data_IF_086667524874
#
_entry.id   IF_086667524874
#
_cell.length_a   1.000
_cell.length_b   1.000
_cell.length_c   1.000
_cell.angle_alpha   90.00
_cell.angle_beta   90.00
_cell.angle_gamma   90.00
#
_symmetry.space_group_name_H-M   'P 1'
#
loop_
_entity.id
_entity.type
_entity.pdbx_description
1 polymer ?
#
# COMPACT_ATOMS: atom_id res chain seq x y z
N UNK A 1 -5.45 -8.66 -3.04
CA UNK A 1 -5.25 -7.29 -1.55
C UNK A 1 -6.87 -7.19 -1.59
N UNK A 2 -7.47 -6.70 -1.97
CA UNK A 2 -9.35 -6.17 -2.34
C UNK A 2 -9.99 -7.16 -1.84
N UNK A 3 -10.10 -8.04 -2.41
CA UNK A 3 -11.28 -9.38 -2.52
C UNK A 3 -10.92 -10.42 -1.36
N UNK A 4 -9.88 -10.06 -0.34
CA UNK A 4 -9.53 -10.39 1.17
C UNK A 4 -9.20 -9.44 2.34
N UNK A 5 -10.31 -8.42 1.70
CA UNK A 5 -10.37 -7.36 2.66
C UNK A 5 -9.30 -6.64 3.42
N UNK A 6 -8.08 -6.47 2.23
CA UNK A 6 -6.67 -5.81 3.06
C UNK A 6 -6.50 -4.23 3.10
N UNK A 7 -6.82 -3.72 4.23
CA UNK A 7 -6.87 -2.01 4.10
C UNK A 7 -5.30 -1.62 3.93
N UNK A 8 -4.21 -1.98 4.20
CA UNK A 8 -2.66 -1.80 4.07
C UNK A 8 -2.60 -2.96 3.17
N UNK A 9 -1.49 -2.26 1.71
CA UNK A 9 -0.68 -2.79 0.94
C UNK A 9 1.13 -3.09 1.59
N UNK A 10 1.28 -3.84 2.30
CA UNK A 10 2.40 -3.11 2.73
C UNK A 10 3.88 -3.39 1.54
N UNK A 11 5.33 -2.58 1.01
CA UNK A 11 6.14 -3.34 0.25
C UNK A 11 7.79 -3.01 1.06
N UNK A 12 8.18 -3.54 -0.10
CA UNK A 12 9.90 -3.40 0.26
C UNK A 12 10.54 -2.93 -0.84
N UNK A 13 9.62 -2.76 -2.18
CA UNK A 13 10.53 -2.15 -3.09
C UNK A 13 9.91 -1.12 -3.73
N UNK A 14 11.33 -0.10 -3.97
CA UNK A 14 11.02 0.95 -4.25
C UNK A 14 10.37 1.32 -5.75
N UNK A 15 10.46 0.26 -6.53
CA UNK A 15 9.18 0.02 -7.81
C UNK A 15 8.11 0.22 -7.87
N UNK A 16 7.92 -0.74 -6.80
CA UNK A 16 6.49 -1.46 -6.47
C UNK A 16 5.90 -0.43 -5.54
N UNK A 17 6.51 0.25 -4.84
CA UNK A 17 5.80 1.76 -4.40
C UNK A 17 5.23 2.87 -5.37
N UNK A 18 5.94 3.29 -6.04
CA UNK A 18 5.84 4.12 -7.21
C UNK A 18 4.38 3.46 -8.04
N UNK A 19 4.49 2.46 -8.43
CA UNK A 19 3.77 1.25 -9.37
C UNK A 19 2.10 1.00 -8.45
N UNK A 20 2.27 1.00 -7.55
CA UNK A 20 0.76 0.50 -6.56
C UNK A 20 0.35 2.09 -6.38
N UNK A 21 0.95 3.24 -5.60
CA UNK A 21 0.25 4.00 -5.77
C UNK A 21 -0.39 4.78 -7.11
N UNK A 22 0.79 4.36 -7.90
CA UNK A 22 -0.56 5.02 -9.48
C UNK A 22 -1.20 4.28 -10.00
N UNK A 23 -1.38 2.51 -9.36
CA UNK A 23 -2.73 1.84 -9.69
C UNK A 23 -3.71 2.36 -9.01
N UNK A 24 -3.69 2.01 -7.65
CA UNK A 24 -4.38 2.85 -6.44
C UNK A 24 -5.44 3.92 -6.77
N UNK A 25 -4.39 4.91 -7.23
CA UNK A 25 -5.09 6.49 -8.08
C UNK A 25 -5.93 5.88 -9.15
N UNK A 26 -5.21 5.33 -10.34
CA UNK A 26 -6.09 4.79 -11.49
C UNK A 26 -7.43 4.62 -11.87
N UNK A 27 -7.60 3.39 -10.57
CA UNK A 27 -8.40 2.66 -10.35
C UNK A 27 -9.60 2.68 -9.07
N UNK A 28 -9.43 4.25 -8.65
CA UNK A 28 -10.16 5.01 -7.55
C UNK A 28 -10.27 4.05 -6.59
N UNK A 29 -9.21 3.70 -5.97
CA UNK A 29 -9.11 2.98 -4.97
C UNK A 29 -7.88 3.42 -3.45
N UNK A 30 -7.90 4.85 -3.33
CA UNK A 30 -7.09 5.50 -2.26
C UNK A 30 -7.61 5.59 -0.86
N UNK A 31 -9.17 5.33 -0.81
CA UNK A 31 -9.73 5.33 0.24
C UNK A 31 -9.96 4.22 0.74
N UNK A 32 -9.79 3.54 -0.11
CA UNK A 32 -9.84 1.55 0.35
C UNK A 32 -8.90 0.86 0.77
N UNK A 33 -7.89 1.35 0.43
CA UNK A 33 -6.21 0.65 0.45
C UNK A 33 -5.07 1.80 0.29
N UNK A 34 -4.45 1.63 1.33
CA UNK A 34 -2.92 2.33 1.91
C UNK A 34 -2.01 1.74 1.00
N UNK A 35 -0.80 2.30 0.44
CA UNK A 35 0.31 1.72 0.47
C UNK A 35 1.29 2.03 1.10
N UNK A 36 1.86 1.31 1.40
CA UNK A 36 3.36 1.37 3.21
C UNK A 36 4.48 0.78 2.68
N UNK A 37 5.49 1.49 3.15
CA UNK A 37 6.47 0.97 3.24
C UNK A 37 6.59 0.10 4.35
N UNK A 38 7.34 -1.27 4.47
CA UNK A 38 7.84 -2.40 5.58
C UNK A 38 8.11 -1.59 6.73
N UNK A 39 9.23 -0.55 6.67
CA UNK A 39 9.73 -0.03 7.34
C UNK A 39 8.97 1.05 8.12
N UNK A 40 8.36 1.69 7.75
CA UNK A 40 7.05 2.24 8.19
C UNK A 40 6.14 2.06 8.95
N UNK A 41 5.86 0.77 8.52
CA UNK A 41 5.14 -0.14 9.50
C UNK A 41 5.50 -0.79 10.93
N UNK A 42 6.86 -0.98 10.66
CA UNK A 42 7.79 -1.16 11.77
C UNK A 42 7.60 -0.19 12.74
N UNK A 43 8.43 0.93 12.38
CA UNK A 43 8.36 2.52 13.09
C UNK A 43 7.07 2.49 13.63
N UNK A 44 5.50 2.15 13.12
CA UNK A 44 4.50 3.08 13.72
C UNK A 44 3.84 1.62 14.74
N UNK A 45 4.59 0.69 14.74
CA UNK A 45 4.75 -0.58 15.75
C UNK A 45 5.08 -0.59 16.96
N UNK A 46 6.62 0.43 16.73
CA UNK A 46 7.13 0.80 17.94
C UNK A 46 6.24 1.99 19.21
#
# INVERSE_FOLDING_TARGET
>A
ALEVGASTLAIACPYCMVNFEDSVLSVDKSDIIEVKDIAELVLEAL
#
